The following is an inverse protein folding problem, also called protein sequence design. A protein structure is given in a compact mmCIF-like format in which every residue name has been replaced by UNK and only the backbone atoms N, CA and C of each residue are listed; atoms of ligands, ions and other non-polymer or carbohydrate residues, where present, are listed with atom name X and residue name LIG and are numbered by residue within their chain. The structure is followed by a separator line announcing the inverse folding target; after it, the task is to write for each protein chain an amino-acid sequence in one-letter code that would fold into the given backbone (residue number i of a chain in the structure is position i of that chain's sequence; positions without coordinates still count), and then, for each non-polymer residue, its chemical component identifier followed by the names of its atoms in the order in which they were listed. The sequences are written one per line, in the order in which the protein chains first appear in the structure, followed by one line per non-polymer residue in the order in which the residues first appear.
data_IF_235644900093
#
_entry.id   IF_235644900093
#
_cell.length_a   1.000
_cell.length_b   1.000
_cell.length_c   1.000
_cell.angle_alpha   90.00
_cell.angle_beta   90.00
_cell.angle_gamma   90.00
#
_symmetry.space_group_name_H-M   'P 1'
#
loop_
_entity.id
_entity.type
_entity.pdbx_description
1 polymer ?
#
# COMPACT_ATOMS: atom_id res chain seq x y z
N UNK A 1 57.12 13.72 39.25
CA UNK A 1 56.14 14.32 38.90
C UNK A 1 55.49 13.12 38.12
N UNK A 2 54.09 12.66 38.36
CA UNK A 2 53.32 11.63 37.76
C UNK A 2 53.63 10.53 37.55
N UNK A 3 52.90 9.20 38.86
CA UNK A 3 52.57 8.03 38.63
C UNK A 3 51.44 8.03 37.90
N UNK A 4 51.33 7.40 36.50
CA UNK A 4 50.46 7.46 35.72
C UNK A 4 49.47 5.88 36.49
N UNK A 5 48.39 6.25 36.87
CA UNK A 5 47.64 5.19 37.11
C UNK A 5 46.87 3.78 36.30
N UNK A 6 47.21 2.82 36.52
CA UNK A 6 46.79 1.98 35.53
C UNK A 6 45.14 2.12 36.12
N UNK A 7 44.88 2.18 34.72
CA UNK A 7 43.08 1.94 35.16
C UNK A 7 42.30 0.60 35.34
N UNK A 8 41.77 0.69 36.18
CA UNK A 8 41.07 -0.52 37.09
C UNK A 8 40.28 -1.53 35.69
N UNK A 9 40.29 -1.57 34.93
CA UNK A 9 39.24 -1.80 34.13
C UNK A 9 39.98 -2.80 32.97
N UNK A 10 40.16 -4.39 32.77
CA UNK A 10 40.36 -4.70 31.34
C UNK A 10 39.56 -4.25 30.39
N UNK A 11 40.04 -3.95 29.03
CA UNK A 11 39.61 -4.02 28.35
C UNK A 11 39.46 -5.45 27.37
N UNK A 12 38.45 -5.53 27.13
CA UNK A 12 38.10 -7.05 26.67
C UNK A 12 39.10 -7.56 24.97
N UNK A 13 39.31 -8.55 25.53
CA UNK A 13 40.44 -8.45 24.50
C UNK A 13 39.66 -8.90 23.34
N UNK A 14 40.23 -8.27 22.16
CA UNK A 14 39.21 -8.27 20.89
C UNK A 14 39.40 -9.60 20.49
N UNK A 15 37.51 -9.81 20.32
CA UNK A 15 37.13 -11.12 19.61
C UNK A 15 38.06 -10.94 18.50
N UNK A 16 38.38 -11.67 17.92
CA UNK A 16 38.80 -11.77 16.74
C UNK A 16 38.04 -11.64 15.45
N UNK A 17 37.71 -10.36 14.92
CA UNK A 17 37.52 -9.77 14.22
C UNK A 17 36.79 -10.50 13.14
N UNK A 18 35.53 -10.78 13.08
CA UNK A 18 34.65 -11.20 12.35
C UNK A 18 34.63 -9.87 10.75
N UNK A 19 34.84 -10.24 10.21
CA UNK A 19 34.97 -9.47 8.65
C UNK A 19 33.57 -8.37 8.47
N UNK A 20 33.88 -7.03 9.01
CA UNK A 20 32.73 -5.93 8.72
C UNK A 20 33.37 -5.26 7.53
N UNK A 21 33.77 -5.92 6.33
CA UNK A 21 34.22 -5.36 5.15
C UNK A 21 33.84 -5.65 3.92
N UNK A 22 32.75 -5.52 3.21
CA UNK A 22 32.11 -6.25 2.35
C UNK A 22 32.99 -5.45 0.85
N UNK A 23 33.56 -6.13 0.64
CA UNK A 23 34.23 -5.61 -0.83
C UNK A 23 33.32 -6.07 -1.56
N UNK A 24 32.70 -4.93 -2.45
CA UNK A 24 31.71 -5.18 -3.35
C UNK A 24 32.59 -5.38 -4.79
N UNK A 25 32.57 -6.23 -5.87
CA UNK A 25 33.33 -6.24 -6.84
C UNK A 25 32.07 -5.51 -7.79
N UNK A 26 32.75 -4.22 -8.49
CA UNK A 26 32.45 -3.50 -9.40
C UNK A 26 32.02 -4.36 -11.04
N UNK A 27 30.79 -4.93 -10.97
CA UNK A 27 30.70 -5.71 -11.98
C UNK A 27 29.11 -6.81 -11.27
N UNK A 28 28.92 -6.66 -10.35
CA UNK A 28 27.96 -7.25 -10.01
C UNK A 28 26.91 -6.37 -10.52
N UNK A 29 26.63 -5.43 -10.73
CA UNK A 29 25.80 -4.44 -10.71
C UNK A 29 24.81 -4.45 -12.16
N UNK A 30 26.11 -4.62 -13.48
CA UNK A 30 25.84 -5.47 -14.60
C UNK A 30 25.23 -6.24 -14.69
N UNK A 31 25.96 -7.63 -14.17
CA UNK A 31 25.38 -8.54 -14.18
C UNK A 31 23.86 -8.77 -13.55
N UNK A 32 23.31 -7.88 -12.95
CA UNK A 32 22.12 -8.05 -11.96
C UNK A 32 20.94 -7.21 -12.80
N UNK A 33 21.53 -6.19 -13.34
CA UNK A 33 20.50 -5.67 -14.40
C UNK A 33 20.09 -6.76 -15.75
N UNK A 34 21.14 -7.00 -15.80
CA UNK A 34 20.97 -8.40 -17.08
C UNK A 34 20.35 -9.67 -16.93
N UNK A 35 20.14 -9.82 -15.39
CA UNK A 35 19.67 -10.74 -14.62
C UNK A 35 18.02 -11.18 -14.98
N UNK A 36 17.78 -12.21 -15.15
CA UNK A 36 16.03 -12.43 -15.36
C UNK A 36 15.29 -11.98 -13.95
N UNK A 37 15.46 -12.39 -13.09
CA UNK A 37 14.96 -11.59 -11.71
C UNK A 37 15.02 -10.10 -11.95
N UNK A 38 16.01 -9.38 -12.26
CA UNK A 38 15.80 -7.94 -12.55
C UNK A 38 14.82 -7.47 -13.37
N UNK A 39 14.73 -8.48 -14.45
CA UNK A 39 13.59 -8.48 -15.73
C UNK A 39 12.42 -8.42 -15.25
N UNK A 40 12.09 -9.51 -14.36
CA UNK A 40 11.02 -9.97 -14.38
C UNK A 40 9.99 -9.18 -13.08
N UNK A 41 11.22 -8.40 -12.30
CA UNK A 41 10.73 -7.77 -11.55
C UNK A 41 10.32 -5.96 -12.01
N UNK A 42 10.96 -5.73 -13.21
CA UNK A 42 10.84 -4.38 -13.82
C UNK A 42 9.37 -4.76 -14.52
N UNK A 43 9.14 -6.20 -15.17
CA UNK A 43 7.75 -6.02 -15.64
C UNK A 43 6.71 -6.34 -14.64
N UNK A 44 7.17 -6.57 -13.70
CA UNK A 44 6.15 -7.02 -12.29
C UNK A 44 5.87 -5.15 -11.62
N UNK A 45 6.74 -4.26 -11.68
CA UNK A 45 6.85 -3.03 -10.96
C UNK A 45 5.58 -2.26 -11.93
N UNK A 46 5.66 -2.43 -13.23
CA UNK A 46 4.55 -1.97 -14.08
C UNK A 46 3.37 -1.12 -13.55
N UNK A 47 3.02 -2.07 -12.99
CA UNK A 47 1.09 -1.51 -12.13
C UNK A 47 1.62 -0.61 -11.11
N UNK A 48 2.98 -0.63 -10.84
CA UNK A 48 3.03 0.77 -9.76
C UNK A 48 3.12 2.19 -9.94
N UNK A 49 3.28 2.15 -11.30
CA UNK A 49 3.01 3.85 -11.54
C UNK A 49 2.04 4.37 -11.43
N UNK A 50 0.83 3.65 -11.82
CA UNK A 50 -0.79 3.44 -11.01
C UNK A 50 -0.50 4.44 -10.09
N UNK A 51 0.02 4.08 -8.76
CA UNK A 51 0.42 4.52 -7.72
C UNK A 51 1.05 6.24 -7.73
N UNK A 52 1.97 5.94 -8.32
CA UNK A 52 2.67 7.47 -8.83
C UNK A 52 1.70 8.46 -9.49
N UNK A 53 0.50 7.90 -10.82
CA UNK A 53 -0.35 9.15 -11.21
C UNK A 53 -1.36 9.29 -10.02
N UNK A 54 -1.64 8.34 -9.02
CA UNK A 54 -2.02 8.65 -7.99
C UNK A 54 -1.90 9.88 -7.11
N UNK A 55 -0.78 9.65 -6.78
CA UNK A 55 0.33 10.69 -6.17
C UNK A 55 0.10 11.91 -7.06
N UNK A 56 0.84 11.87 -8.20
CA UNK A 56 0.08 13.16 -8.72
C UNK A 56 -0.90 14.13 -9.22
N UNK A 57 -1.87 13.30 -9.44
CA UNK A 57 -3.33 13.43 -9.34
C UNK A 57 -3.69 14.23 -8.24
N UNK A 58 -3.59 13.84 -6.78
CA UNK A 58 -3.65 14.62 -5.76
C UNK A 58 -2.97 15.45 -5.06
N UNK A 59 -1.24 15.72 -5.37
CA UNK A 59 -0.45 16.92 -5.87
C UNK A 59 -1.14 18.18 -6.52
N UNK A 60 -2.05 17.71 -7.88
CA UNK A 60 -2.10 18.45 -8.45
C UNK A 60 -3.03 19.20 -8.01
N UNK A 61 -4.60 18.51 -7.20
CA UNK A 61 -5.71 18.91 -6.90
C UNK A 61 -5.37 19.35 -5.50
N UNK A 62 -4.36 19.55 -4.25
CA UNK A 62 -3.71 20.24 -3.26
C UNK A 62 -3.49 21.30 -3.67
N UNK A 63 -2.76 21.63 -4.82
CA UNK A 63 -1.90 23.10 -5.26
C UNK A 63 -3.18 23.82 -6.08
N UNK A 64 -3.71 23.01 -6.75
CA UNK A 64 -5.37 23.89 -7.09
C UNK A 64 -6.14 24.48 -6.08
N UNK A 65 -6.06 23.88 -5.03
CA UNK A 65 -7.05 24.00 -4.15
C UNK A 65 -8.49 23.36 -3.87
N UNK A 66 -8.40 22.70 -4.71
CA UNK A 66 -9.62 21.74 -5.07
C UNK A 66 -10.45 20.42 -4.19
N UNK A 67 -9.13 20.86 -3.03
CA UNK A 67 -9.54 19.86 -1.78
C UNK A 67 -11.06 20.01 -0.87
N UNK A 68 -11.95 18.97 -0.73
CA UNK A 68 -13.02 19.32 0.25
C UNK A 68 -12.83 19.33 1.66
N UNK A 69 -13.91 19.92 2.29
CA UNK A 69 -13.94 20.14 3.71
C UNK A 69 -14.36 18.87 4.17
N UNK A 70 -13.53 18.56 5.35
CA UNK A 70 -13.94 17.10 6.18
C UNK A 70 -14.61 17.82 7.56
N UNK A 71 -16.33 17.05 7.40
CA UNK A 71 -16.93 17.44 8.69
C UNK A 71 -16.20 19.09 9.67
N UNK A 72 -16.70 19.95 8.90
CA UNK A 72 -16.35 21.29 9.25
C UNK A 72 -14.54 21.88 9.53
N UNK A 73 -14.15 20.60 9.03
CA UNK A 73 -12.58 21.17 9.19
C UNK A 73 -12.29 21.85 7.80
N UNK A 74 -11.61 22.87 7.59
CA UNK A 74 -11.29 23.42 6.40
C UNK A 74 -9.99 22.58 5.62
N UNK A 75 -10.01 22.84 4.47
CA UNK A 75 -9.05 22.09 3.84
C UNK A 75 -7.84 22.26 3.98
N UNK A 76 -6.77 21.73 4.90
CA UNK A 76 -5.79 22.45 5.08
C UNK A 76 -4.92 22.05 4.43
N UNK A 77 -3.92 22.10 3.84
CA UNK A 77 -2.97 21.84 2.78
C UNK A 77 -1.82 21.01 3.07
N UNK A 78 -1.26 21.27 5.02
CA UNK A 78 -0.52 20.65 5.41
C UNK A 78 -1.25 19.28 5.81
N UNK A 79 -2.67 19.03 5.98
CA UNK A 79 -3.49 17.67 5.94
C UNK A 79 -3.61 17.02 4.89
N UNK A 80 -3.76 17.42 3.77
CA UNK A 80 -3.69 17.06 2.60
C UNK A 80 -2.59 16.57 1.97
N UNK A 81 -1.19 17.20 2.01
CA UNK A 81 -0.13 16.79 1.67
C UNK A 81 0.37 15.89 2.71
N UNK A 82 0.16 16.02 3.94
CA UNK A 82 0.08 14.27 4.12
C UNK A 82 -0.04 12.86 4.59
N UNK A 83 -1.44 12.97 2.97
CA UNK A 83 -1.52 11.71 2.44
C UNK A 83 -0.75 11.47 1.62
N UNK A 84 -0.60 12.93 0.53
CA UNK A 84 0.54 12.46 -0.51
C UNK A 84 2.23 11.81 -0.29
N UNK A 85 2.23 12.19 1.04
CA UNK A 85 3.72 11.97 2.25
C UNK A 85 3.58 10.68 2.61
N UNK A 86 2.41 9.85 2.86
CA UNK A 86 2.55 8.41 3.20
C UNK A 86 2.02 7.62 2.10
N UNK A 87 1.46 8.59 0.99
CA UNK A 87 1.46 7.66 -0.43
C UNK A 87 2.83 7.49 -0.78
N UNK A 88 4.06 8.71 -0.80
CA UNK A 88 4.97 8.88 -1.43
C UNK A 88 6.44 7.64 -0.13
N UNK A 89 5.85 7.50 0.65
CA UNK A 89 6.72 6.92 1.55
C UNK A 89 7.11 5.03 0.74
N UNK A 90 5.88 4.67 0.48
CA UNK A 90 5.69 3.21 0.09
C UNK A 90 6.43 3.07 -1.03
N UNK A 91 7.65 1.70 -0.48
CA UNK A 91 8.62 1.29 -1.55
C UNK A 91 8.00 0.75 -3.08
N UNK A 92 8.92 1.05 -4.18
CA UNK A 92 8.38 0.16 -5.38
C UNK A 92 7.23 -0.68 -5.52
N UNK A 93 8.01 -1.80 -4.32
CA UNK A 93 7.36 -3.28 -4.13
C UNK A 93 6.18 -3.01 -3.56
N UNK A 94 5.83 -1.94 -2.50
CA UNK A 94 4.82 -1.80 -1.78
C UNK A 94 3.67 -1.34 -3.15
N UNK A 95 4.36 0.11 -3.54
CA UNK A 95 3.35 0.48 -4.23
C UNK A 95 2.75 -0.63 -5.82
N UNK A 96 3.65 -1.12 -6.03
CA UNK A 96 3.13 -2.67 -6.97
C UNK A 96 1.59 -3.17 -6.11
N UNK A 97 1.87 -3.74 -5.03
CA UNK A 97 1.07 -4.45 -4.18
C UNK A 97 -0.35 -3.42 -4.33
N UNK A 98 -0.23 -2.20 -3.86
CA UNK A 98 -0.94 -0.99 -3.64
C UNK A 98 -1.80 -1.48 -4.39
N UNK A 99 -1.04 -0.56 -5.98
CA UNK A 99 -2.04 -0.61 -6.98
C UNK A 99 -2.12 -1.41 -7.80
N UNK A 100 -2.04 -2.89 -7.89
CA UNK A 100 -2.25 -4.45 -7.67
C UNK A 100 -4.28 -4.54 -6.66
N UNK A 101 -3.97 -3.91 -5.84
CA UNK A 101 -4.98 -4.42 -4.56
C UNK A 101 -5.94 -3.30 -5.58
N UNK A 102 -5.89 -1.64 -6.10
CA UNK A 102 -6.88 -1.13 -6.38
C UNK A 102 -7.62 -1.51 -8.06
N UNK A 103 -6.16 -1.79 -8.55
CA UNK A 103 -7.03 -2.29 -9.85
C UNK A 103 -7.80 -3.46 -9.96
N UNK A 104 -7.74 -4.49 -8.79
CA UNK A 104 -8.29 -4.97 -8.38
C UNK A 104 -9.95 -5.01 -7.62
N UNK A 105 -9.68 -3.72 -7.08
CA UNK A 105 -11.10 -3.13 -6.44
C UNK A 105 -12.10 -2.89 -7.75
N UNK A 106 -11.15 -2.01 -8.98
CA UNK A 106 -12.01 -1.44 -9.89
C UNK A 106 -12.70 -2.29 -10.32
N UNK A 107 -12.17 -3.52 -10.94
CA UNK A 107 -12.70 -4.73 -11.81
C UNK A 107 -13.14 -5.15 -11.03
N UNK A 108 -13.85 -5.33 -9.66
CA UNK A 108 -14.74 -6.10 -8.60
C UNK A 108 -15.60 -4.99 -8.82
N UNK A 109 -15.79 -3.65 -8.51
CA UNK A 109 -16.88 -2.78 -8.53
C UNK A 109 -17.57 -2.85 -9.75
N UNK A 110 -17.02 -2.88 -11.29
CA UNK A 110 -17.43 -3.28 -12.47
C UNK A 110 -18.20 -4.53 -12.70
N UNK A 111 -17.54 -5.67 -12.43
CA UNK A 111 -18.28 -6.73 -12.35
C UNK A 111 -19.30 -7.52 -11.89
N UNK A 112 -19.25 -6.57 -10.31
CA UNK A 112 -20.52 -6.61 -9.88
C UNK A 112 -21.44 -5.79 -9.61
N UNK A 113 -21.49 -4.85 -10.32
CA UNK A 113 -22.29 -3.77 -10.43
C UNK A 113 -22.84 -3.16 -8.66
N UNK A 114 -22.07 -2.86 -8.12
CA UNK A 114 -22.58 -2.77 -6.37
C UNK A 114 -22.20 -1.34 -6.48
N UNK A 115 -23.08 -0.28 -5.92
CA UNK A 115 -23.02 1.16 -6.00
C UNK A 115 -21.68 1.41 -5.11
N UNK A 116 -21.28 0.46 -4.19
CA UNK A 116 -20.36 1.04 -3.24
C UNK A 116 -19.48 -0.32 -3.18
N UNK A 117 -18.25 -0.31 -2.95
CA UNK A 117 -16.94 -1.59 -2.50
C UNK A 117 -15.89 -0.59 -1.84
N UNK A 118 -15.38 -1.79 -1.13
CA UNK A 118 -13.74 -1.52 -0.54
C UNK A 118 -13.41 -2.02 0.06
N UNK A 119 -11.90 -1.91 0.25
CA UNK A 119 -10.98 -2.68 0.45
C UNK A 119 -10.15 -2.22 1.55
N UNK A 120 -9.61 -3.19 2.61
CA UNK A 120 -8.93 -2.90 3.58
C UNK A 120 -7.38 -3.42 2.79
N UNK A 121 -6.04 -2.80 3.34
CA UNK A 121 -4.91 -3.36 2.97
C UNK A 121 -4.05 -2.97 4.49
N UNK A 122 -4.29 -4.08 5.54
CA UNK A 122 -3.36 -4.11 6.35
C UNK A 122 -2.25 -4.36 6.16
N UNK A 123 -1.30 -3.45 7.52
CA UNK A 123 0.37 -3.47 7.26
C UNK A 123 0.93 -5.03 7.18
N UNK A 124 2.58 -4.77 6.61
CA UNK A 124 3.06 -6.21 7.04
C UNK A 124 4.56 -5.90 7.32
N UNK A 125 5.28 -6.44 7.45
CA UNK A 125 6.66 -6.26 7.96
C UNK A 125 7.77 -5.38 7.52
N UNK A 126 7.21 -5.13 6.63
CA UNK A 126 7.77 -4.33 4.95
C UNK A 126 7.74 -2.98 4.68
N UNK A 127 6.09 -2.77 5.58
CA UNK A 127 5.93 -1.54 4.73
C UNK A 127 6.90 -0.11 5.97
N UNK A 128 6.89 0.69 5.09
CA UNK A 128 7.52 1.98 5.32
C UNK A 128 7.28 2.41 6.77
N UNK A 129 5.84 2.32 7.20
CA UNK A 129 5.33 2.86 8.27
C UNK A 129 4.79 1.89 8.54
N UNK A 130 5.15 1.27 10.14
CA UNK A 130 4.51 0.42 10.56
C UNK A 130 3.04 0.95 11.47
N UNK A 131 2.31 0.42 11.71
CA UNK A 131 0.58 0.67 12.40
C UNK A 131 -0.50 1.62 11.19
N UNK A 132 0.50 2.13 9.86
CA UNK A 132 -0.28 2.09 8.61
C UNK A 132 -1.18 1.19 7.78
N UNK A 133 -2.22 1.80 7.62
CA UNK A 133 -3.83 0.98 6.93
C UNK A 133 -3.91 1.52 5.48
N UNK A 134 -4.17 0.94 4.66
CA UNK A 134 -4.46 1.97 3.46
C UNK A 134 -6.17 1.29 3.09
N UNK A 135 -6.71 2.13 3.23
CA UNK A 135 -8.51 2.24 2.79
C UNK A 135 -8.80 2.37 1.40
N UNK A 136 -9.28 1.46 0.50
CA UNK A 136 -9.92 2.21 -1.15
C UNK A 136 -11.31 2.16 -0.99
N UNK A 137 -12.14 2.46 -1.29
CA UNK A 137 -13.45 2.88 -1.43
C UNK A 137 -13.54 3.14 -3.15
N UNK A 138 -14.74 2.67 -3.82
CA UNK A 138 -15.58 3.47 -4.86
C UNK A 138 -16.78 3.59 -4.07
N UNK A 139 -16.91 4.70 -4.25
CA UNK A 139 -18.63 5.02 -4.46
C UNK A 139 -19.59 5.39 -6.25
N UNK A 140 -20.20 4.69 -6.22
CA UNK A 140 -21.14 5.08 -7.51
C UNK A 140 -22.07 6.17 -7.93
N UNK A 141 -21.73 7.49 -8.35
CA UNK A 141 -22.66 8.62 -8.27
C UNK A 141 -24.39 7.87 -8.78
N UNK A 142 -25.09 8.40 -7.61
CA UNK A 142 -26.17 7.88 -7.63
C UNK A 142 -27.54 8.36 -8.55
N UNK A 143 -27.32 7.74 -9.66
CA UNK A 143 -27.87 8.79 -11.19
C UNK A 143 -29.79 8.80 -11.05
N UNK A 144 -30.04 7.52 -10.51
CA UNK A 144 -31.67 7.09 -10.40
C UNK A 144 -31.99 8.45 -9.11
N UNK A 145 -31.41 8.18 -8.19
CA UNK A 145 -31.54 9.69 -7.09
C UNK A 145 -32.24 10.64 -7.36
N UNK A 146 -30.78 11.22 -8.19
CA UNK A 146 -30.33 12.81 -9.07
C UNK A 146 -31.83 12.73 -9.85
N UNK A 147 -32.10 12.23 -10.72
CA UNK A 147 -33.31 11.79 -11.54
C UNK A 147 -34.78 12.11 -10.85
N UNK A 148 -34.51 11.75 -9.48
CA UNK A 148 -35.79 11.91 -8.57
C UNK A 148 -35.93 12.68 -7.65
N UNK A 149 -34.91 13.75 -7.97
CA UNK A 149 -34.80 14.90 -6.99
C UNK A 149 -33.98 15.00 -5.50
N UNK A 150 -33.76 13.35 -5.05
CA UNK A 150 -32.95 13.22 -4.04
C UNK A 150 -32.16 13.54 -3.69
N UNK A 151 -31.20 14.19 -4.57
CA UNK A 151 -30.14 14.69 -4.51
C UNK A 151 -29.91 16.19 -4.96
N UNK A 152 -30.33 17.23 -4.09
CA UNK A 152 -30.32 18.81 -4.38
C UNK A 152 -29.24 19.69 -4.87
N UNK A 153 -28.24 18.80 -3.93
CA UNK A 153 -26.99 19.54 -3.89
C UNK A 153 -26.17 18.53 -5.03
N UNK A 154 -26.86 17.99 -5.72
CA UNK A 154 -25.93 17.30 -6.96
C UNK A 154 -24.46 16.96 -6.51
N UNK A 155 -23.48 16.76 -7.29
CA UNK A 155 -22.41 16.65 -7.45
C UNK A 155 -21.59 16.76 -6.19
N UNK A 156 -21.59 18.00 -5.44
CA UNK A 156 -21.22 18.60 -4.33
C UNK A 156 -21.71 17.57 -3.19
N UNK A 157 -23.20 17.11 -3.11
CA UNK A 157 -23.66 16.61 -2.08
C UNK A 157 -23.05 14.79 -1.78
N UNK A 158 -22.96 14.49 -3.19
CA UNK A 158 -22.53 13.64 -2.96
C UNK A 158 -20.89 12.88 -3.04
N UNK A 159 -20.45 14.25 -3.35
CA UNK A 159 -18.94 13.77 -2.66
C UNK A 159 -18.14 13.88 -1.18
N UNK A 160 -19.37 14.75 -0.55
CA UNK A 160 -19.25 15.66 0.85
C UNK A 160 -20.11 13.94 1.20
N UNK A 161 -20.88 13.11 1.08
CA UNK A 161 -21.31 11.86 1.14
C UNK A 161 -19.89 10.49 1.59
N UNK A 162 -19.13 10.71 0.36
CA UNK A 162 -18.52 9.95 -0.46
C UNK A 162 -17.42 9.96 0.77
N UNK A 163 -16.70 11.31 0.79
CA UNK A 163 -15.88 11.91 2.05
C UNK A 163 -15.93 11.17 3.49
N UNK A 164 -17.20 11.61 3.77
CA UNK A 164 -17.74 11.08 5.01
C UNK A 164 -17.65 9.33 5.38
N UNK A 165 -18.20 8.65 4.17
CA UNK A 165 -18.18 7.20 4.45
C UNK A 165 -16.54 6.95 4.35
N UNK A 166 -15.73 7.55 3.67
CA UNK A 166 -14.51 7.53 3.45
C UNK A 166 -13.83 7.16 5.09
N UNK A 167 -14.13 8.62 5.64
CA UNK A 167 -13.87 8.82 6.87
C UNK A 167 -14.16 7.87 8.08
N UNK A 168 -15.46 7.24 7.94
CA UNK A 168 -16.08 6.63 8.76
C UNK A 168 -15.36 4.90 8.74
N UNK A 169 -14.95 4.62 7.36
CA UNK A 169 -14.26 3.87 6.88
C UNK A 169 -12.58 3.39 8.03
N UNK A 170 -12.12 4.48 7.63
CA UNK A 170 -10.77 4.76 8.58
C UNK A 170 -11.12 4.46 10.08
N UNK A 171 -11.74 5.54 11.17
CA UNK A 171 -12.28 5.72 11.81
C UNK A 171 -12.67 4.11 12.70
N UNK A 172 -13.77 3.48 12.24
CA UNK A 172 -13.60 2.19 12.18
C UNK A 172 -12.96 1.39 12.23
N UNK A 173 -11.97 1.10 10.90
CA UNK A 173 -10.54 0.29 11.04
C UNK A 173 -9.41 0.77 12.61
N UNK A 174 -9.50 1.80 12.55
CA UNK A 174 -8.57 1.95 13.34
C UNK A 174 -8.65 1.51 14.71
N UNK A 175 -10.54 1.74 14.98
CA UNK A 175 -11.03 1.36 16.10
C UNK A 175 -11.13 0.00 16.57
N UNK A 176 -11.38 -0.88 15.38
CA UNK A 176 -11.12 -2.23 15.66
C UNK A 176 -9.80 -3.00 15.72
N UNK A 177 -8.87 -2.18 15.12
CA UNK A 177 -7.21 -2.53 15.26
C UNK A 177 -6.51 -1.26 15.68
N UNK A 178 -6.62 -1.60 17.00
CA UNK A 178 -6.01 -0.98 17.66
C UNK A 178 -4.24 -0.95 17.82
N UNK A 179 -3.46 -1.66 17.25
CA UNK A 179 -2.40 -1.95 17.06
C UNK A 179 -1.68 -1.15 15.46
N UNK A 180 -3.11 -0.26 14.72
CA UNK A 180 -3.19 1.08 14.25
C UNK A 180 -3.45 2.19 14.49
N UNK A 181 -2.72 3.49 14.13
CA UNK A 181 -2.36 4.71 14.17
C UNK A 181 -3.25 5.45 13.09
N UNK A 182 -2.66 4.91 11.92
CA UNK A 182 -2.75 5.74 10.58
C UNK A 182 -3.34 5.02 9.54
N UNK A 183 -4.78 5.25 9.19
CA UNK A 183 -5.63 4.95 8.13
C UNK A 183 -5.44 5.86 6.66
N UNK A 184 -4.94 5.78 5.95
CA UNK A 184 -4.74 6.67 4.89
C UNK A 184 -5.80 5.60 3.63
N UNK A 185 -6.68 7.22 3.44
CA UNK A 185 -8.49 6.46 2.57
C UNK A 185 -8.23 7.11 1.55
N UNK A 186 -8.55 6.20 0.26
CA UNK A 186 -8.60 6.98 -0.84
C UNK A 186 -10.02 6.24 -1.63
N UNK A 187 -10.65 7.45 -1.71
CA UNK A 187 -12.66 7.01 -2.63
C UNK A 187 -11.93 7.63 -3.97
N UNK A 188 -12.82 6.67 -4.73
CA UNK A 188 -12.91 7.02 -6.24
C UNK A 188 -14.37 6.83 -6.37
N UNK A 189 -14.35 7.50 -7.74
CA UNK A 189 -16.01 7.42 -8.98
C UNK A 189 -15.93 6.06 -8.89
N UNK A 190 -17.18 5.58 -9.33
CA UNK A 190 -16.92 4.23 -10.02
C UNK A 190 -16.48 4.96 -11.69
N UNK A 191 -16.60 5.84 -11.90
CA UNK A 191 -16.16 6.27 -13.42
C UNK A 191 -14.78 6.84 -13.51
N UNK A 192 -13.84 6.59 -12.58
CA UNK A 192 -12.79 7.32 -12.09
C UNK A 192 -11.48 6.40 -13.35
N UNK A 193 -10.86 7.71 -14.18
CA UNK A 193 -10.01 6.71 -14.51
C UNK A 193 -8.55 7.77 -14.39
N UNK A 194 -7.43 6.29 -14.09
CA UNK A 194 -5.70 7.30 -13.75
C UNK A 194 -5.16 8.22 -14.60
N UNK A 195 -5.65 8.57 -15.95
CA UNK A 195 -5.38 9.60 -16.32
C UNK A 195 -6.52 10.92 -16.16
N UNK A 196 -6.96 10.59 -15.59
CA UNK A 196 -7.73 11.93 -15.24
C UNK A 196 -8.78 13.11 -16.39
N UNK A 197 -10.15 12.31 -16.78
CA UNK A 197 -10.66 12.95 -17.82
C UNK A 197 -11.63 12.44 -17.92
N UNK A 198 -13.04 12.61 -18.15
CA UNK A 198 -14.46 12.09 -18.43
C UNK A 198 -15.11 11.87 -17.08
N UNK A 199 -15.17 12.78 -16.00
CA UNK A 199 -16.42 13.10 -14.83
C UNK A 199 -16.13 12.75 -13.61
N UNK A 200 -14.86 11.37 -13.39
CA UNK A 200 -14.73 11.05 -12.27
C UNK A 200 -14.01 11.97 -11.59
N UNK A 201 -14.04 11.87 -9.27
CA UNK A 201 -13.21 11.94 -8.58
C UNK A 201 -12.81 11.26 -7.59
N UNK A 202 -11.31 11.89 -7.00
CA UNK A 202 -10.62 11.05 -6.53
C UNK A 202 -10.67 11.94 -5.21
N UNK A 203 -10.74 11.00 -4.21
CA UNK A 203 -11.08 12.17 -2.28
C UNK A 203 -9.40 11.18 -1.87
N UNK A 204 -8.53 12.30 -0.90
CA UNK A 204 -7.47 11.15 -0.06
C UNK A 204 -8.00 11.96 1.31
N UNK A 205 -7.96 11.19 2.23
CA UNK A 205 -7.61 11.32 3.43
C UNK A 205 -6.77 11.04 4.34
N UNK A 206 -6.42 11.47 5.51
CA UNK A 206 -5.25 10.83 6.70
C UNK A 206 -6.12 10.89 7.59
N UNK A 207 -6.37 9.52 8.47
CA UNK A 207 -6.80 9.70 10.04
C UNK A 207 -5.46 9.16 10.71
N UNK A 208 -4.90 10.02 11.79
CA UNK A 208 -4.34 9.77 12.64
C UNK A 208 -4.68 9.57 13.98
N UNK A 209 -4.73 8.65 14.93
CA UNK A 209 -5.27 8.56 16.35
C UNK A 209 -3.75 8.10 17.43
N UNK A 210 -3.53 8.54 17.98
CA UNK A 210 -2.40 8.50 18.81
C UNK A 210 -2.81 7.87 19.93
N UNK A 211 -4.09 8.80 20.26
CA UNK A 211 -4.99 8.35 21.86
C UNK A 211 -6.34 8.50 21.38
N UNK A 212 -7.22 7.41 22.22
CA UNK A 212 -8.61 7.29 22.20
C UNK A 212 -9.23 7.86 23.53
N UNK A 213 -10.50 8.66 23.23
CA UNK A 213 -11.27 9.29 24.13
C UNK A 213 -12.62 8.12 23.95
N UNK A 214 -13.45 8.04 25.05
CA UNK A 214 -15.18 7.27 24.82
C UNK A 214 -15.82 8.11 23.38
N UNK A 215 -15.62 9.56 23.52
CA UNK A 215 -16.52 10.25 22.57
C UNK A 215 -15.90 9.35 20.50
N UNK A 216 -14.58 9.02 20.74
CA UNK A 216 -13.93 8.61 19.58
C UNK A 216 -15.38 7.51 19.21
N UNK A 217 -14.80 6.38 20.50
CA UNK A 217 -15.17 5.21 20.34
C UNK A 217 -16.55 4.88 20.25
N UNK A 218 -17.58 6.05 20.86
CA UNK A 218 -18.91 6.19 20.65
C UNK A 218 -19.12 6.18 18.93
N UNK A 219 -18.30 7.50 18.57
CA UNK A 219 -18.22 7.52 16.77
C UNK A 219 -17.82 6.81 16.19
N UNK A 220 -17.03 5.98 16.45
CA UNK A 220 -16.80 4.92 15.33
C UNK A 220 -18.18 3.86 15.35
N UNK A 221 -18.27 3.91 16.38
CA UNK A 221 -19.71 2.90 16.83
C UNK A 221 -21.08 3.16 15.55
N UNK A 222 -21.12 3.96 16.07
CA UNK A 222 -22.14 5.23 15.47
C UNK A 222 -21.97 5.10 13.89
N UNK A 223 -20.68 5.52 13.50
CA UNK A 223 -20.38 5.73 12.05
C UNK A 223 -20.16 3.91 11.17
N UNK A 224 -20.01 2.81 12.35
CA UNK A 224 -20.24 1.24 11.86
C UNK A 224 -21.54 1.14 11.51
N UNK A 225 -22.71 1.63 12.79
CA UNK A 225 -24.05 1.54 12.89
C UNK A 225 -24.81 2.04 11.01
N UNK A 226 -25.13 3.70 11.15
CA UNK A 226 -24.95 4.42 10.09
C UNK A 226 -24.62 3.99 8.79
N UNK A 227 -23.32 4.22 8.39
CA UNK A 227 -22.96 3.90 7.14
C UNK A 227 -22.99 2.18 6.83
N UNK A 228 -22.84 1.54 8.09
CA UNK A 228 -23.36 -0.07 7.69
C UNK A 228 -22.14 -0.84 6.73
N UNK A 229 -21.37 -0.35 7.97
CA UNK A 229 -19.44 -1.12 7.22
C UNK A 229 -18.83 -1.44 7.91
N UNK A 230 -17.88 -2.44 7.54
CA UNK A 230 -16.88 -3.74 8.32
C UNK A 230 -17.87 -4.46 9.13
N UNK A 231 -18.74 -4.90 8.87
CA UNK A 231 -19.90 -6.02 9.08
C UNK A 231 -19.15 -7.22 9.16
N UNK A 232 -19.35 -8.04 10.20
CA UNK A 232 -18.07 -9.46 10.14
C UNK A 232 -18.89 -10.35 9.42
N UNK A 233 -20.07 -10.13 9.41
CA UNK A 233 -20.62 -11.16 7.85
C UNK A 233 -20.84 -11.06 6.75
N UNK A 234 -20.23 -10.01 6.55
CA UNK A 234 -19.78 -9.62 4.78
C UNK A 234 -18.45 -9.17 4.34
N UNK A 235 -17.42 -9.38 5.43
CA UNK A 235 -16.00 -9.34 5.40
C UNK A 235 -15.54 -10.66 4.94
N UNK A 236 -14.67 -10.31 3.60
CA UNK A 236 -14.49 -11.52 3.40
C UNK A 236 -12.05 -11.04 3.46
N UNK A 237 -12.13 -11.76 3.92
CA UNK A 237 -10.61 -11.78 4.30
C UNK A 237 -9.76 -12.67 3.16
N UNK A 238 -8.75 -12.38 2.75
CA UNK A 238 -8.11 -12.91 1.71
C UNK A 238 -6.67 -12.63 2.24
N UNK A 239 -5.50 -14.18 1.61
CA UNK A 239 -4.31 -13.23 1.87
C UNK A 239 -3.64 -12.47 0.32
N UNK A 240 -2.91 -11.54 0.58
CA UNK A 240 -2.24 -10.89 -0.68
C UNK A 240 -1.01 -11.72 -0.69
N UNK A 241 -0.45 -12.24 -1.53
CA UNK A 241 0.78 -12.91 -1.62
C UNK A 241 1.40 -12.24 -2.87
N UNK A 242 2.62 -11.18 -2.45
CA UNK A 242 3.35 -10.69 -3.63
C UNK A 242 4.89 -11.03 -2.99
N UNK A 243 5.69 -11.33 -4.20
CA UNK A 243 7.37 -11.73 -3.91
C UNK A 243 7.74 -10.19 -4.63
N UNK A 244 8.92 -9.51 -4.11
CA UNK A 244 9.90 -8.31 -4.41
C UNK A 244 10.62 -9.02 -6.52
N UNK A 245 10.77 -10.54 -6.55
CA UNK A 245 10.94 -10.96 -7.34
C UNK A 245 10.01 -12.34 -7.97
N UNK A 246 9.45 -11.68 -8.65
CA UNK A 246 8.13 -13.39 -8.97
C UNK A 246 8.78 -13.30 -10.22
N UNK A 247 9.49 -14.94 -10.07
CA UNK A 247 10.25 -16.34 -10.34
C UNK A 247 11.34 -15.86 -11.88
N UNK A 248 12.37 -15.52 -11.31
CA UNK A 248 13.83 -15.83 -12.26
C UNK A 248 14.31 -17.18 -11.09
N UNK A 249 14.38 -17.44 -10.35
CA UNK A 249 14.71 -18.33 -9.78
C UNK A 249 14.58 -19.88 -9.49
N UNK A 250 13.04 -20.39 -9.52
CA UNK A 250 11.96 -21.61 -9.52
C UNK A 250 12.74 -22.47 -10.79
N UNK A 251 12.58 -22.01 -11.91
CA UNK A 251 12.70 -22.73 -12.77
C UNK A 251 14.17 -23.00 -12.89
N UNK A 252 15.06 -22.26 -13.32
CA UNK A 252 16.59 -22.85 -12.58
C UNK A 252 16.88 -23.79 -11.39
N UNK A 253 16.57 -23.52 -10.42
CA UNK A 253 16.60 -24.17 -9.29
C UNK A 253 15.94 -25.57 -9.69
N UNK A 254 14.62 -26.19 -10.41
CA UNK A 254 14.52 -27.17 -11.21
C UNK A 254 15.08 -27.67 -12.35
N UNK A 255 15.88 -26.46 -13.27
CA UNK A 255 16.89 -27.49 -14.31
C UNK A 255 17.67 -27.87 -13.63
N UNK A 256 18.43 -26.92 -12.59
CA UNK A 256 19.60 -27.81 -12.48
C UNK A 256 19.45 -28.89 -11.55
N UNK A 257 18.39 -29.53 -10.87
CA UNK A 257 18.41 -30.59 -10.26
C UNK A 257 17.98 -31.68 -11.42
N UNK A 258 17.02 -31.08 -12.67
CA UNK A 258 17.10 -32.66 -13.61
C UNK A 258 18.22 -32.25 -14.35
N UNK A 259 19.35 -31.56 -14.52
CA UNK A 259 20.24 -31.78 -14.82
C UNK A 259 21.38 -32.30 -13.56
N UNK A 260 21.56 -32.63 -12.91
CA UNK A 260 21.99 -33.38 -11.71
C UNK A 260 21.51 -34.72 -11.62
N UNK A 261 20.18 -34.80 -11.82
CA UNK A 261 19.37 -35.90 -12.19
C UNK A 261 20.20 -37.27 -13.42
N UNK A 262 20.11 -36.38 -14.47
CA UNK A 262 20.31 -37.11 -15.83
C UNK A 262 21.51 -37.27 -15.64
N UNK A 263 22.81 -36.64 -15.20
CA UNK A 263 24.16 -37.08 -14.90
C UNK A 263 24.57 -37.89 -14.32
N UNK A 264 23.60 -38.30 -13.25
CA UNK A 264 23.62 -39.59 -12.32
C UNK A 264 23.51 -40.43 -13.01
N UNK A 265 22.49 -40.56 -13.82
CA UNK A 265 22.00 -41.63 -14.81
C UNK A 265 22.95 -42.19 -16.17
N UNK A 266 23.92 -41.34 -16.39
CA UNK A 266 24.67 -41.57 -17.69
C UNK A 266 25.66 -41.06 -17.05
N UNK A 267 26.28 -41.46 -16.57
CA UNK A 267 27.80 -41.57 -16.28
C UNK A 267 28.84 -42.11 -17.18
N UNK A 268 29.66 -40.87 -18.17
CA UNK A 268 30.19 -41.06 -19.67
C UNK A 268 31.22 -41.82 -19.22
N UNK A 269 31.37 -43.18 -19.91
CA UNK A 269 32.69 -44.01 -19.91
C UNK A 269 33.54 -42.95 -20.09
N UNK A 270 34.58 -43.45 -19.67
CA UNK A 270 35.75 -42.93 -20.58
C UNK A 270 36.46 -43.52 -21.55
N UNK A 271 36.91 -42.70 -22.55
CA UNK A 271 37.08 -43.42 -23.67
C UNK A 271 38.49 -44.10 -23.61
N UNK A 272 38.62 -45.45 -23.91
CA UNK A 272 40.03 -46.12 -23.61
C UNK A 272 40.81 -45.69 -24.85
N UNK A 273 42.07 -45.38 -24.59
CA UNK A 273 43.30 -44.54 -26.05
C UNK A 273 43.63 -45.87 -26.45
#
# INVERSE_FOLDING_TARGET
MRNGGVPGFELPRPKKFKEYARITAYGEWAAYIMSVSYFGKTMADEISYLWDELIKLFTENILGGTSVRVLDTDPDIALAERGVRYMALESRFFRRVLSQALAGLLRTAEEVKQDRYARVMLPTSGNATPGQAYVFMILAYPEELEKDGGLPGGYEQYRNARVAMLQAYCLVLLSEHRELNVAVGIALDARWTPKGSEGGSEDLIVLQVDSWTDQMVADAAKAKEEFDILRSDRLTLSDFHATNYPDGDHKMSQLKKRRKHRSRMNPMKPRKR
#
